data_IF_201232851273
#
_entry.id   IF_201232851273
#
_cell.length_a   1.000
_cell.length_b   1.000
_cell.length_c   1.000
_cell.angle_alpha   90.00
_cell.angle_beta   90.00
_cell.angle_gamma   90.00
#
_symmetry.space_group_name_H-M   'P 1'
#
loop_
_entity.id
_entity.type
_entity.pdbx_description
1 polymer ?
#
# COMPACT_ATOMS: atom_id res chain seq x y z
N UNK A 1 -6.34 -1.50 10.64
CA UNK A 1 -5.84 -0.26 12.05
C UNK A 1 -6.70 0.66 12.30
N UNK A 2 -7.41 0.86 13.56
CA UNK A 2 -7.38 2.30 13.52
C UNK A 2 -7.14 2.91 14.39
N UNK A 3 -6.59 4.37 14.26
CA UNK A 3 -6.11 5.15 15.19
C UNK A 3 -6.67 7.06 15.17
N UNK A 4 -6.42 8.06 15.84
CA UNK A 4 -6.47 9.32 15.40
C UNK A 4 -5.27 9.86 14.84
N UNK A 5 -5.59 11.00 13.80
CA UNK A 5 -4.52 11.94 13.42
C UNK A 5 -4.25 12.77 14.40
N UNK A 6 -2.81 12.82 15.04
CA UNK A 6 -2.37 13.65 15.80
C UNK A 6 -1.57 15.00 15.19
N UNK A 7 -1.64 16.13 15.97
CA UNK A 7 -1.14 17.10 15.56
C UNK A 7 0.28 17.05 15.26
N UNK A 8 0.93 16.50 15.60
CA UNK A 8 2.35 15.73 14.92
C UNK A 8 2.52 15.95 13.63
N UNK A 9 1.32 15.31 13.31
CA UNK A 9 1.26 14.22 11.52
C UNK A 9 0.75 15.72 11.08
N UNK A 10 0.92 17.12 11.33
CA UNK A 10 0.51 18.06 10.08
C UNK A 10 1.60 18.87 9.46
N UNK A 11 1.18 18.92 7.91
CA UNK A 11 1.70 19.69 7.25
C UNK A 11 1.32 21.39 7.74
N UNK A 12 2.66 22.25 6.70
CA UNK A 12 2.10 23.71 6.70
C UNK A 12 0.85 24.36 6.65
N UNK A 13 0.01 23.24 5.51
CA UNK A 13 -1.43 23.72 5.01
C UNK A 13 -2.38 23.53 6.50
N UNK A 14 -1.89 23.04 7.69
CA UNK A 14 -3.06 22.57 9.00
C UNK A 14 -3.95 21.23 8.94
N UNK A 15 -2.98 20.18 7.69
CA UNK A 15 -3.70 18.48 7.72
C UNK A 15 -2.61 18.27 7.24
N UNK A 16 -2.99 17.10 7.41
CA UNK A 16 -2.10 15.68 8.00
C UNK A 16 -0.96 15.53 6.61
N UNK A 17 0.13 15.53 6.64
CA UNK A 17 0.96 15.17 5.67
C UNK A 17 1.48 14.18 5.28
N UNK A 18 1.41 14.30 3.61
CA UNK A 18 1.43 12.74 2.79
C UNK A 18 2.38 11.89 3.19
N UNK A 19 3.79 12.30 3.75
CA UNK A 19 5.06 11.38 4.12
C UNK A 19 4.26 10.68 5.38
N UNK A 20 3.35 11.05 6.50
CA UNK A 20 2.87 10.50 7.60
C UNK A 20 1.73 9.46 7.27
N UNK A 21 1.13 9.51 5.79
CA UNK A 21 -0.12 9.28 5.71
C UNK A 21 0.37 7.45 4.35
N UNK A 22 1.86 7.87 3.99
CA UNK A 22 2.76 6.94 3.40
C UNK A 22 3.10 5.99 4.53
N UNK A 23 3.76 6.91 5.49
CA UNK A 23 4.34 5.82 6.50
C UNK A 23 3.17 4.82 7.29
N UNK A 24 1.71 5.59 7.27
CA UNK A 24 0.55 4.54 7.51
C UNK A 24 0.55 3.39 7.10
N UNK A 25 0.81 3.76 5.58
CA UNK A 25 0.01 2.22 4.40
C UNK A 25 1.27 1.59 4.93
N UNK A 26 2.70 1.43 4.72
CA UNK A 26 3.66 1.08 5.03
C UNK A 26 4.02 0.42 5.81
N UNK A 27 3.58 0.94 7.34
CA UNK A 27 3.75 -0.04 8.46
C UNK A 27 2.72 -1.39 8.21
N UNK A 28 1.27 -0.69 7.56
CA UNK A 28 0.44 -1.72 7.36
C UNK A 28 0.80 -2.72 7.20
N UNK A 29 1.04 -2.38 5.84
CA UNK A 29 1.22 -3.26 4.75
C UNK A 29 2.24 -4.17 4.99
N UNK A 30 3.25 -3.29 5.61
CA UNK A 30 4.40 -4.68 6.13
C UNK A 30 4.21 -5.44 6.88
N UNK A 31 3.10 -5.38 8.04
CA UNK A 31 2.63 -5.92 9.15
C UNK A 31 2.02 -7.66 8.29
N UNK A 32 1.26 -6.54 7.36
CA UNK A 32 0.29 -7.88 6.24
C UNK A 32 0.88 -8.85 5.84
N UNK A 33 1.84 -8.15 5.56
CA UNK A 33 3.32 -9.04 4.37
C UNK A 33 3.57 -10.10 5.13
N UNK A 34 4.12 -9.53 6.36
CA UNK A 34 5.37 -10.53 7.45
C UNK A 34 4.18 -11.75 7.73
N UNK A 35 2.96 -11.38 8.10
CA UNK A 35 1.77 -11.99 8.93
C UNK A 35 1.69 -13.24 7.99
N UNK A 36 1.28 -12.42 6.46
CA UNK A 36 1.07 -13.50 5.26
C UNK A 36 2.25 -14.76 4.82
N UNK A 37 3.42 -14.08 4.66
CA UNK A 37 5.07 -14.74 4.69
C UNK A 37 5.20 -15.38 5.74
N UNK A 38 5.03 -15.30 6.66
CA UNK A 38 6.05 -15.66 7.73
C UNK A 38 7.46 -15.20 7.53
N UNK A 39 8.54 -14.62 6.67
CA UNK A 39 9.49 -13.94 6.67
C UNK A 39 9.48 -12.34 6.58
N UNK A 40 11.07 -12.20 7.32
CA UNK A 40 11.30 -10.78 6.65
C UNK A 40 10.86 -10.06 4.95
N UNK A 41 10.27 -9.26 4.77
CA UNK A 41 9.77 -8.29 3.76
C UNK A 41 10.40 -7.19 3.17
N UNK A 42 10.11 -6.45 2.28
CA UNK A 42 10.64 -5.07 2.13
C UNK A 42 9.68 -4.71 1.34
N UNK A 43 9.54 -3.44 0.87
CA UNK A 43 8.73 -2.65 0.64
C UNK A 43 9.57 -2.44 -1.36
N UNK A 44 8.89 -3.53 -1.95
CA UNK A 44 9.65 -3.27 -3.62
C UNK A 44 8.95 -2.09 -4.89
N UNK A 45 7.64 -1.34 -4.73
CA UNK A 45 7.05 -0.63 -5.19
C UNK A 45 5.70 -0.77 -4.08
N UNK A 46 5.18 1.27 -4.61
CA UNK A 46 4.08 1.50 -4.34
C UNK A 46 3.60 2.40 -5.57
N UNK A 47 2.94 2.08 -6.08
CA UNK A 47 1.60 2.03 -7.52
C UNK A 47 0.42 2.47 -7.17
N UNK A 48 0.19 3.58 -8.22
CA UNK A 48 -1.43 4.16 -7.81
C UNK A 48 -1.69 5.15 -6.62
N UNK A 49 -0.26 5.79 -5.98
CA UNK A 49 -0.95 6.09 -5.02
C UNK A 49 -1.69 7.59 -4.93
N UNK A 50 -3.05 7.85 -4.58
CA UNK A 50 -3.64 8.74 -4.67
C UNK A 50 -4.01 9.80 -3.59
N UNK A 51 -4.21 10.80 -3.34
CA UNK A 51 -4.91 11.53 -2.31
C UNK A 51 -5.97 12.32 -2.74
N UNK A 52 -7.10 11.37 -2.49
CA UNK A 52 -8.27 11.79 -2.63
C UNK A 52 -8.99 12.49 -1.72
N UNK A 53 -9.09 12.75 -0.39
CA UNK A 53 -9.83 13.63 0.41
C UNK A 53 -8.20 13.81 1.48
N UNK A 54 -8.63 15.17 2.12
CA UNK A 54 -7.88 15.88 3.45
C UNK A 54 -8.22 14.83 4.39
N UNK A 55 -7.26 14.64 5.29
CA UNK A 55 -7.00 14.00 6.69
C UNK A 55 -7.08 15.41 7.41
N UNK A 56 -8.27 15.19 8.41
CA UNK A 56 -7.78 16.64 9.64
C UNK A 56 -7.16 15.54 10.46
N UNK A 57 -6.88 16.65 11.19
CA UNK A 57 -5.99 16.25 12.96
C UNK A 57 -7.30 15.90 13.59
N UNK A 58 -7.46 15.38 14.05
CA UNK A 58 -8.15 14.38 14.99
C UNK A 58 -9.44 13.70 14.63
N UNK A 59 -9.39 13.73 13.41
CA UNK A 59 -10.43 12.45 12.24
C UNK A 59 -9.84 10.87 13.03
N UNK A 60 -10.65 9.91 12.78
CA UNK A 60 -10.66 9.03 13.40
C UNK A 60 -9.62 8.45 11.77
N UNK A 61 -8.41 7.59 11.90
CA UNK A 61 -8.02 7.06 10.57
C UNK A 61 -8.47 5.85 10.46
N UNK A 62 -8.46 5.24 9.30
CA UNK A 62 -8.84 3.63 9.30
C UNK A 62 -7.70 3.46 7.91
N UNK A 63 -7.10 2.42 8.75
CA UNK A 63 -5.68 2.03 7.61
C UNK A 63 -6.25 0.47 7.00
N UNK A 64 -6.92 0.29 6.28
CA UNK A 64 -7.29 -1.14 5.51
C UNK A 64 -6.60 -1.87 4.63
N UNK A 65 -5.94 -3.23 4.76
CA UNK A 65 -5.32 -3.54 3.83
C UNK A 65 -5.81 -4.97 3.37
N UNK A 66 -5.91 -5.21 2.10
CA UNK A 66 -6.22 -6.43 1.45
C UNK A 66 -5.00 -7.01 0.93
N UNK A 67 -4.18 -8.73 0.84
CA UNK A 67 -4.09 -9.14 -0.07
C UNK A 67 -4.72 -9.72 -1.29
N UNK A 68 -4.41 -8.86 -2.82
CA UNK A 68 -5.11 -8.88 -3.70
C UNK A 68 -4.32 -9.92 -4.88
N UNK A 69 -3.07 -10.06 -4.43
CA UNK A 69 -2.54 -10.82 -5.22
C UNK A 69 -0.85 -11.47 -5.16
N UNK A 70 -0.61 -12.77 -5.05
CA UNK A 70 1.18 -13.24 -4.74
C UNK A 70 1.59 -13.64 -6.28
N UNK A 71 2.60 -13.59 -6.44
CA UNK A 71 4.10 -14.17 -7.18
C UNK A 71 4.45 -15.26 -6.66
N UNK A 72 5.63 -15.40 -6.85
CA UNK A 72 6.23 -16.53 -6.61
C UNK A 72 6.65 -15.95 -4.89
N UNK A 73 7.58 -15.11 -4.88
CA UNK A 73 8.28 -14.00 -3.51
C UNK A 73 7.55 -12.63 -3.28
N UNK A 74 6.69 -12.42 -4.00
CA UNK A 74 5.88 -11.41 -4.02
C UNK A 74 4.43 -11.19 -3.33
N UNK A 75 3.99 -10.22 -2.34
CA UNK A 75 2.75 -9.96 -2.53
C UNK A 75 2.20 -8.50 -2.98
N UNK A 76 0.94 -8.99 -3.16
CA UNK A 76 0.59 -7.25 -3.59
C UNK A 76 -0.65 -6.80 -2.51
N UNK A 77 -0.76 -5.68 -1.95
CA UNK A 77 -1.68 -5.43 -1.26
C UNK A 77 -2.47 -3.82 -1.72
N UNK A 78 -3.86 -4.32 -1.63
CA UNK A 78 -4.50 -2.96 -2.27
C UNK A 78 -4.68 -1.99 -0.51
N UNK A 79 -4.16 -0.93 -0.48
CA UNK A 79 -4.56 0.01 0.75
C UNK A 79 -5.58 0.91 0.23
N UNK A 80 -6.03 1.39 1.58
CA UNK A 80 -7.34 2.32 1.50
C UNK A 80 -7.17 2.79 2.65
N UNK A 81 -6.57 4.36 2.79
CA UNK A 81 -7.07 5.61 4.32
C UNK A 81 -8.00 6.09 3.89
N UNK A 82 -8.92 5.92 5.20
CA UNK A 82 -10.57 6.30 5.53
C UNK A 82 -10.29 7.15 6.49
N UNK A 83 -10.69 8.66 6.43
CA UNK A 83 -10.85 9.22 7.35
C UNK A 83 -11.72 9.68 7.97
N UNK A 84 -12.43 9.70 9.49
CA UNK A 84 -13.88 10.66 9.48
C UNK A 84 -13.73 11.26 10.95
N UNK A 85 -14.56 12.47 10.68
CA UNK A 85 -14.70 12.89 12.21
C UNK A 85 -15.35 12.01 13.10
N UNK A 86 -15.10 12.35 14.14
CA UNK A 86 -15.38 11.21 15.23
C UNK A 86 -17.50 11.93 15.68
N UNK A 87 -17.59 12.91 15.24
CA UNK A 87 -18.60 13.50 15.68
C UNK A 87 -19.51 13.30 14.26
N UNK A 88 -19.45 13.15 13.09
CA UNK A 88 -20.13 12.84 11.99
C UNK A 88 -19.61 11.15 11.89
N UNK A 89 -21.06 10.60 10.62
CA UNK A 89 -21.49 9.72 10.75
C UNK A 89 -20.63 9.16 9.25
N UNK A 90 -20.00 10.23 8.26
CA UNK A 90 -19.76 10.19 7.24
C UNK A 90 -18.37 9.63 6.88
N UNK A 91 -18.00 8.76 6.34
CA UNK A 91 -16.40 8.36 6.28
C UNK A 91 -16.10 8.84 5.13
N UNK A 92 -14.93 9.45 4.69
CA UNK A 92 -14.38 9.51 3.34
C UNK A 92 -12.89 8.67 3.08
N UNK A 93 -12.71 8.36 1.68
CA UNK A 93 -11.90 7.78 1.20
C UNK A 93 -10.75 8.20 0.67
N UNK A 94 -9.58 8.84 1.73
CA UNK A 94 -8.75 9.50 1.66
C UNK A 94 -7.63 9.54 1.06
N UNK A 95 -6.92 8.33 0.90
CA UNK A 95 -6.15 7.80 -0.29
C UNK A 95 -6.14 6.53 -0.59
N UNK A 96 -5.81 5.98 -1.83
CA UNK A 96 -6.08 4.62 -2.15
C UNK A 96 -4.59 4.22 -3.09
N UNK A 97 -3.75 3.28 -3.09
CA UNK A 97 -2.94 2.54 -3.55
C UNK A 97 -2.69 1.28 -3.72
N UNK A 98 -2.28 0.61 -4.58
CA UNK A 98 -0.95 -0.64 -4.21
C UNK A 98 -0.08 -1.12 -3.54
N UNK A 99 0.80 -1.67 -3.15
CA UNK A 99 1.55 -1.75 -2.28
C UNK A 99 2.33 -2.99 -2.82
N UNK A 100 3.32 -3.56 -2.79
CA UNK A 100 4.01 -4.50 -3.31
C UNK A 100 5.28 -4.47 -1.97
N UNK A 101 5.07 -5.83 -1.92
CA UNK A 101 6.00 -6.61 -0.92
C UNK A 101 7.07 -7.92 -1.53
N UNK A 102 7.98 -7.73 -1.43
CA UNK A 102 8.82 -8.86 -1.41
C UNK A 102 9.60 -9.67 -0.35
N UNK A 103 9.14 -10.60 0.00
CA UNK A 103 9.72 -11.67 1.06
C UNK A 103 11.21 -11.95 0.76
N UNK A 104 12.08 -11.97 1.44
CA UNK A 104 13.34 -12.31 1.87
C UNK A 104 14.33 -13.48 2.97
N UNK A 105 15.36 -13.90 2.20
CA UNK A 105 15.88 -14.54 3.54
C UNK A 105 16.45 -13.69 4.19
N UNK A 106 16.49 -13.91 5.48
CA UNK A 106 17.30 -12.97 6.49
C UNK A 106 18.99 -13.27 5.81
N UNK A 107 19.18 -14.13 6.14
CA UNK A 107 20.74 -14.72 6.23
C UNK A 107 21.48 -14.29 4.99
N UNK A 108 20.68 -14.57 3.11
CA UNK A 108 21.45 -14.29 1.92
C UNK A 108 20.74 -13.13 1.53
N UNK A 109 19.61 -12.26 1.95
CA UNK A 109 19.31 -11.56 1.13
C UNK A 109 17.92 -12.04 0.16
N UNK A 110 18.19 -12.91 -0.29
CA UNK A 110 17.25 -13.47 -1.41
C UNK A 110 16.08 -13.77 -1.39
N UNK A 111 15.38 -13.46 -2.90
CA UNK A 111 13.63 -13.75 -2.54
C UNK A 111 13.22 -15.42 -1.93
N UNK A 112 12.41 -15.25 -1.19
CA UNK A 112 11.69 -16.87 -0.93
C UNK A 112 10.52 -17.10 -1.02
N UNK A 113 10.20 -18.28 -0.97
CA UNK A 113 8.49 -18.40 -1.84
C UNK A 113 7.69 -18.23 -0.66
N UNK A 114 6.13 -17.20 -1.37
CA UNK A 114 5.41 -16.68 -0.47
C UNK A 114 4.21 -17.83 -0.34
N UNK A 115 3.50 -18.14 0.39
CA UNK A 115 2.13 -19.12 0.72
C UNK A 115 1.36 -18.54 -0.50
N UNK A 116 0.74 -19.34 -1.54
CA UNK A 116 -0.21 -19.05 -2.50
C UNK A 116 -1.38 -18.01 -2.62
N UNK A 117 -2.05 -16.90 -3.04
CA UNK A 117 -2.95 -16.33 -2.60
C UNK A 117 -4.04 -16.67 -3.93
N UNK A 118 -5.19 -17.50 -3.79
CA UNK A 118 -6.32 -17.25 -4.46
C UNK A 118 -7.74 -16.61 -4.01
N UNK A 119 -8.51 -15.55 -5.17
CA UNK A 119 -9.57 -14.69 -4.91
C UNK A 119 -10.90 -15.55 -4.57
N UNK A 120 -11.02 -15.48 -3.60
CA UNK A 120 -12.36 -15.85 -3.21
C UNK A 120 -13.50 -15.30 -3.69
N UNK A 121 -13.66 -14.20 -3.58
CA UNK A 121 -14.74 -13.44 -4.38
C UNK A 121 -15.03 -12.65 -6.09
N UNK A 122 -15.96 -12.11 -6.55
CA UNK A 122 -15.20 -11.31 -7.42
C UNK A 122 -15.14 -10.14 -7.88
N UNK A 123 -14.33 -9.87 -6.17
CA UNK A 123 -14.35 -7.99 -6.12
C UNK A 123 -13.00 -8.43 -5.81
N UNK A 124 -12.56 -9.76 -5.24
CA UNK A 124 -11.29 -10.15 -5.33
C UNK A 124 -10.66 -10.24 -6.64
N UNK A 125 -10.80 -11.15 -7.82
CA UNK A 125 -10.63 -10.83 -8.68
C UNK A 125 -10.47 -9.80 -9.55
N UNK A 126 -11.23 -8.56 -9.76
CA UNK A 126 -11.49 -7.54 -9.91
C UNK A 126 -10.12 -6.79 -9.23
N UNK A 127 -9.63 -6.47 -7.96
CA UNK A 127 -8.34 -6.33 -7.43
C UNK A 127 -7.01 -6.94 -7.91
N UNK A 128 -7.49 -8.43 -8.14
CA UNK A 128 -6.27 -9.03 -8.86
C UNK A 128 -5.80 -8.76 -10.52
N UNK A 129 -6.73 -9.01 -11.18
CA UNK A 129 -6.90 -7.88 -12.52
C UNK A 129 -6.27 -6.67 -12.49
N UNK A 130 -6.81 -5.57 -11.44
CA UNK A 130 -6.22 -4.00 -11.38
C UNK A 130 -5.01 -4.38 -11.22
N UNK A 131 -4.37 -5.12 -10.46
CA UNK A 131 -3.05 -5.17 -9.85
C UNK A 131 -1.71 -5.60 -10.72
N UNK A 132 -2.56 -6.41 -11.50
CA UNK A 132 -1.56 -7.15 -12.92
C UNK A 132 -1.22 -6.22 -13.93
N UNK A 133 -2.52 -4.95 -14.07
CA UNK A 133 -2.35 -4.09 -14.98
C UNK A 133 -1.43 -3.00 -14.48
N UNK A 134 -1.66 -2.67 -13.12
CA UNK A 134 -0.73 -1.78 -12.67
C UNK A 134 0.65 -2.10 -12.46
N UNK A 135 1.24 -3.36 -12.20
CA UNK A 135 2.22 -3.82 -11.84
C UNK A 135 2.84 -3.45 -13.31
N UNK A 136 2.06 -3.99 -14.45
CA UNK A 136 2.75 -3.95 -15.94
C UNK A 136 2.51 -2.50 -16.35
N UNK A 137 2.26 -1.64 -16.02
CA UNK A 137 2.36 -0.33 -16.62
C UNK A 137 3.24 0.12 -15.51
N UNK A 138 3.43 -0.30 -13.96
CA UNK A 138 4.23 0.64 -13.63
C UNK A 138 6.24 0.31 -13.87
N UNK A 139 6.05 -1.11 -14.28
CA UNK A 139 7.27 -1.68 -15.39
C UNK A 139 7.68 -0.95 -16.22
N UNK A 140 6.64 -1.00 -17.34
CA UNK A 140 6.82 0.00 -18.40
C UNK A 140 7.25 1.36 -18.33
N UNK A 141 6.83 1.66 -17.33
CA UNK A 141 7.12 3.22 -17.01
C UNK A 141 8.55 3.29 -16.77
N UNK A 142 9.12 2.67 -15.28
CA UNK A 142 10.12 2.45 -15.12
C UNK A 142 11.35 2.18 -16.26
N UNK A 143 11.23 1.65 -17.03
CA UNK A 143 11.62 0.92 -18.44
C UNK A 143 11.72 2.22 -19.25
N UNK A 144 10.88 3.07 -19.50
CA UNK A 144 10.51 4.48 -20.17
C UNK A 144 11.57 5.12 -19.33
N UNK A 145 11.20 5.39 -18.04
CA UNK A 145 12.20 6.62 -17.65
C UNK A 145 13.69 6.01 -17.33
N UNK A 146 14.54 4.77 -17.66
CA UNK A 146 15.73 4.25 -17.52
C UNK A 146 16.04 4.43 -19.05
N UNK A 147 15.27 4.25 -20.13
CA UNK A 147 15.99 4.68 -21.67
C UNK A 147 16.25 5.84 -21.48
N UNK A 148 15.45 6.92 -20.71
CA UNK A 148 15.29 8.19 -20.97
C UNK A 148 16.30 8.74 -20.21
N UNK A 149 16.99 7.80 -19.20
CA UNK A 149 18.37 8.33 -18.80
C UNK A 149 19.37 8.30 -19.77
N UNK A 150 19.50 7.39 -20.56
CA UNK A 150 20.59 6.72 -21.13
C UNK A 150 21.45 5.22 -20.60
N UNK A 151 20.32 4.88 -19.41
CA UNK A 151 21.16 4.02 -18.03
C UNK A 151 20.43 2.45 -19.02
N UNK A 152 20.90 2.05 -20.01
CA UNK A 152 20.25 0.54 -20.25
C UNK A 152 21.51 -0.84 -20.19
#
# INVERSE_FOLDING_TARGET
FRFLAQPTDVNFGGKVHGGAVMKWIDQAAYAAAVGWSGAYCVTAALSGLQFIAPIRIGDLVTVQVKLIRTGRSSMHYAVDVLARDLKAHEQRLATSCVIVFVALDEADGKPVPVPPWQPQSAEDRRLADSADELARLSKAMESAMLAARGES
#
